data_IF_771074717016
#
_entry.id   IF_771074717016
#
_cell.length_a   1.000
_cell.length_b   1.000
_cell.length_c   1.000
_cell.angle_alpha   90.00
_cell.angle_beta   90.00
_cell.angle_gamma   90.00
#
_symmetry.space_group_name_H-M   'P 1'
#
loop_
_entity.id
_entity.type
_entity.pdbx_description
1 polymer ?
#
# COMPACT_ATOMS: atom_id res chain seq x y z
N UNK A 1 -14.23 -11.77 -0.64
CA UNK A 1 -14.01 -11.18 -2.59
C UNK A 1 -13.15 -12.32 -2.99
N UNK A 2 -12.23 -12.07 -2.66
CA UNK A 2 -10.81 -12.96 -3.77
C UNK A 2 -10.99 -14.35 -3.72
N UNK A 3 -12.04 -14.54 -2.96
CA UNK A 3 -12.42 -16.09 -3.08
C UNK A 3 -13.31 -16.58 -4.66
N UNK A 4 -14.12 -15.48 -4.94
CA UNK A 4 -14.94 -15.50 -6.70
C UNK A 4 -14.45 -15.27 -7.50
N UNK A 5 -13.29 -14.55 -7.29
CA UNK A 5 -12.27 -13.54 -8.47
C UNK A 5 -11.35 -14.59 -9.03
N UNK A 6 -10.52 -15.46 -8.06
CA UNK A 6 -10.00 -16.55 -8.29
C UNK A 6 -11.02 -17.65 -9.42
N UNK A 7 -11.93 -18.07 -8.88
CA UNK A 7 -12.58 -18.74 -9.28
C UNK A 7 -13.00 -18.97 -10.87
N UNK A 8 -12.95 -17.13 -11.17
CA UNK A 8 -13.52 -16.92 -12.59
C UNK A 8 -12.41 -16.88 -13.37
N UNK A 9 -10.96 -16.51 -12.95
CA UNK A 9 -9.83 -16.77 -13.87
C UNK A 9 -9.48 -18.11 -14.02
N UNK A 10 -9.81 -19.28 -13.35
CA UNK A 10 -9.22 -20.62 -13.23
C UNK A 10 -9.82 -21.23 -14.36
N UNK A 11 -11.07 -20.36 -14.95
CA UNK A 11 -11.46 -21.51 -15.98
C UNK A 11 -10.81 -21.56 -17.81
N UNK A 12 -9.64 -20.45 -17.96
CA UNK A 12 -9.10 -20.64 -18.90
C UNK A 12 -7.74 -21.03 -19.33
N UNK A 13 -7.46 -22.01 -18.92
CA UNK A 13 -6.28 -23.04 -18.98
C UNK A 13 -4.67 -22.93 -18.41
N UNK A 14 -4.59 -21.39 -19.11
CA UNK A 14 -2.96 -20.90 -18.76
C UNK A 14 -3.31 -20.01 -17.32
N UNK A 15 -3.81 -20.19 -16.63
CA UNK A 15 -3.93 -18.90 -15.37
C UNK A 15 -3.59 -19.97 -14.21
N UNK A 16 -3.75 -21.38 -14.62
CA UNK A 16 -3.50 -22.70 -13.43
C UNK A 16 -1.74 -22.76 -14.12
N UNK A 17 -1.24 -22.95 -15.01
CA UNK A 17 -0.20 -23.28 -15.21
C UNK A 17 0.81 -21.84 -14.50
N UNK A 18 0.44 -20.77 -14.53
CA UNK A 18 0.99 -19.17 -13.84
C UNK A 18 1.66 -19.89 -12.23
N UNK A 19 -0.07 -20.20 -12.03
CA UNK A 19 -0.14 -20.15 -10.20
C UNK A 19 0.59 -21.68 -9.56
N UNK A 20 0.86 -22.84 -10.92
CA UNK A 20 1.49 -24.09 -10.32
C UNK A 20 3.15 -23.46 -10.40
N UNK A 21 3.42 -22.43 -11.69
CA UNK A 21 5.00 -22.46 -11.71
C UNK A 21 5.75 -21.33 -10.52
N UNK A 22 4.38 -20.20 -10.28
CA UNK A 22 5.01 -19.06 -9.27
C UNK A 22 3.98 -18.64 -8.71
N UNK A 23 3.38 -18.99 -7.75
CA UNK A 23 2.92 -18.29 -6.70
C UNK A 23 2.66 -16.47 -6.53
N UNK A 24 3.95 -15.98 -6.38
CA UNK A 24 3.94 -14.47 -6.46
C UNK A 24 3.40 -13.87 -7.92
N UNK A 25 4.02 -14.72 -8.77
CA UNK A 25 3.24 -14.23 -10.04
C UNK A 25 1.85 -13.93 -10.23
N UNK A 26 1.08 -15.32 -9.77
CA UNK A 26 -0.45 -15.59 -9.36
C UNK A 26 -0.51 -14.40 -8.68
N UNK A 27 0.25 -14.09 -7.39
CA UNK A 27 -1.24 -12.94 -6.32
C UNK A 27 -1.25 -11.60 -7.33
N UNK A 28 -0.10 -11.32 -7.76
CA UNK A 28 -0.09 -9.76 -9.17
C UNK A 28 -1.19 -9.96 -9.57
N UNK A 29 -1.38 -11.26 -10.48
CA UNK A 29 -2.36 -10.95 -11.54
C UNK A 29 -3.81 -11.30 -10.94
N UNK A 30 -3.96 -11.55 -9.79
CA UNK A 30 -5.44 -11.61 -9.10
C UNK A 30 -5.29 -10.38 -8.52
N UNK A 31 -4.44 -9.43 -8.46
CA UNK A 31 -4.39 -8.22 -7.60
C UNK A 31 -4.92 -7.16 -9.00
N UNK A 32 -3.94 -7.20 -9.89
CA UNK A 32 -4.36 -6.41 -10.92
C UNK A 32 -5.83 -6.54 -11.61
N UNK A 33 -6.04 -7.59 -11.52
CA UNK A 33 -7.73 -8.42 -12.12
C UNK A 33 -8.67 -7.67 -11.51
N UNK A 34 -8.21 -7.11 -9.77
CA UNK A 34 -9.04 -6.50 -8.81
C UNK A 34 -9.23 -5.30 -8.79
N UNK A 35 -7.64 -4.23 -9.38
CA UNK A 35 -7.71 -2.89 -9.81
C UNK A 35 -8.51 -2.88 -10.80
N UNK A 36 -8.79 -3.32 -11.83
CA UNK A 36 -9.45 -3.41 -13.12
C UNK A 36 -10.92 -3.42 -12.66
N UNK A 37 -11.28 -4.18 -12.32
CA UNK A 37 -13.13 -4.41 -11.49
C UNK A 37 -13.16 -3.00 -11.17
N UNK A 38 -12.56 -2.04 -10.11
CA UNK A 38 -12.76 -1.22 -9.26
C UNK A 38 -12.64 0.08 -10.47
N UNK A 39 -11.28 0.00 -11.27
CA UNK A 39 -11.50 1.05 -12.19
C UNK A 39 -12.74 1.77 -13.16
N UNK A 40 -12.99 -0.09 -13.69
CA UNK A 40 -13.80 0.46 -14.50
C UNK A 40 -15.45 0.50 -13.45
N UNK A 41 -15.69 0.04 -12.72
CA UNK A 41 -17.09 -0.03 -12.06
C UNK A 41 -17.04 1.89 -11.68
N UNK A 42 -16.06 2.25 -11.47
CA UNK A 42 -16.20 3.61 -11.30
C UNK A 42 -15.92 4.44 -12.63
N UNK A 43 -15.50 4.32 -13.39
CA UNK A 43 -15.48 4.56 -14.95
C UNK A 43 -17.11 4.32 -15.23
N UNK A 44 -17.75 3.36 -15.67
CA UNK A 44 -19.28 2.88 -15.77
C UNK A 44 -19.84 3.86 -15.01
N UNK A 45 -19.51 4.80 -14.05
CA UNK A 45 -20.50 5.19 -13.46
C UNK A 45 -21.32 5.41 -12.03
N UNK A 46 -20.51 4.10 -11.81
CA UNK A 46 -20.86 3.96 -10.45
C UNK A 46 -20.11 4.02 -9.23
N UNK A 47 -21.32 4.97 -8.12
CA UNK A 47 -20.61 5.15 -6.91
C UNK A 47 -20.45 6.60 -6.57
N UNK A 48 -21.12 7.49 -8.20
CA UNK A 48 -20.86 8.98 -7.71
C UNK A 48 -21.00 9.91 -6.77
N UNK A 49 -21.56 9.36 -5.90
CA UNK A 49 -22.02 10.25 -4.39
C UNK A 49 -21.30 9.61 -3.61
N UNK A 50 -19.75 8.82 -3.18
CA UNK A 50 -18.56 8.31 -2.70
C UNK A 50 -19.82 7.52 -1.37
N UNK A 51 -20.67 6.99 -1.28
CA UNK A 51 -22.32 6.15 -0.44
C UNK A 51 -21.98 5.18 0.40
N UNK A 52 -21.20 4.01 -0.20
CA UNK A 52 -20.71 3.01 0.25
C UNK A 52 -19.57 2.60 0.23
N UNK A 53 -18.38 2.48 -0.41
CA UNK A 53 -17.31 2.08 -1.16
C UNK A 53 -16.16 3.21 -1.15
N UNK A 54 -15.91 4.12 -0.56
CA UNK A 54 -14.86 5.20 -1.47
C UNK A 54 -13.30 4.52 -1.37
N UNK A 55 -13.04 4.59 -2.75
CA UNK A 55 -11.51 4.25 -2.78
C UNK A 55 -11.09 5.78 -3.65
N UNK A 56 -9.90 5.46 -3.74
CA UNK A 56 -8.97 6.25 -4.64
C UNK A 56 -9.08 6.69 -5.64
N UNK A 57 -9.34 5.65 -6.61
CA UNK A 57 -9.73 5.67 -8.06
C UNK A 57 -11.21 7.00 -7.94
N UNK A 58 -12.23 6.84 -7.27
CA UNK A 58 -13.58 7.86 -6.85
C UNK A 58 -12.98 9.51 -6.64
N UNK A 59 -11.95 9.27 -6.05
CA UNK A 59 -11.32 10.66 -6.46
C UNK A 59 -10.76 11.36 -7.29
N UNK A 60 -9.97 10.33 -7.78
CA UNK A 60 -9.07 11.04 -8.93
C UNK A 60 -9.48 10.87 -10.71
N UNK A 61 -10.43 9.57 -10.60
CA UNK A 61 -11.64 10.09 -11.50
C UNK A 61 -12.47 11.18 -11.89
N UNK A 62 -13.22 11.53 -10.52
CA UNK A 62 -14.50 11.93 -11.12
C UNK A 62 -13.52 13.65 -10.74
N UNK A 63 -12.30 13.53 -10.62
CA UNK A 63 -12.04 14.98 -10.30
C UNK A 63 -11.59 16.21 -12.21
N UNK A 64 -12.56 16.89 -12.44
CA UNK A 64 -12.42 17.35 -13.71
C UNK A 64 -10.90 18.40 -13.78
N UNK A 65 -9.93 18.06 -12.91
CA UNK A 65 -8.48 18.99 -12.85
C UNK A 65 -8.12 18.33 -14.12
N UNK A 66 -7.52 16.16 -13.93
CA UNK A 66 -6.94 16.01 -14.74
C UNK A 66 -7.24 16.17 -16.40
N UNK A 67 -6.12 16.23 -17.03
CA UNK A 67 -6.24 15.65 -18.70
C UNK A 67 -7.24 14.50 -18.75
N UNK A 68 -8.12 14.03 -19.90
CA UNK A 68 -8.85 12.63 -19.95
C UNK A 68 -7.55 11.33 -19.95
N UNK A 69 -6.47 11.83 -20.92
CA UNK A 69 -5.94 10.65 -20.48
C UNK A 69 -5.11 9.68 -19.49
N UNK A 70 -5.17 10.95 -18.73
CA UNK A 70 -4.10 11.14 -16.87
C UNK A 70 -5.59 9.88 -16.24
N UNK A 71 -6.86 10.05 -16.38
CA UNK A 71 -7.80 9.50 -15.97
C UNK A 71 -8.27 7.94 -16.83
N UNK A 72 -7.84 7.87 -18.25
CA UNK A 72 -7.90 6.53 -19.06
C UNK A 72 -7.65 5.38 -17.39
N UNK A 73 -8.51 3.94 -18.05
CA UNK A 73 -8.20 2.89 -17.39
C UNK A 73 -6.55 2.85 -17.32
N UNK A 74 -5.98 2.46 -18.38
CA UNK A 74 -4.91 2.25 -18.22
C UNK A 74 -3.56 2.96 -17.68
N UNK A 75 -3.87 4.76 -17.19
CA UNK A 75 -3.09 5.17 -16.38
C UNK A 75 -3.25 4.76 -14.85
N UNK A 76 -4.56 4.67 -14.27
CA UNK A 76 -5.17 4.60 -13.47
C UNK A 76 -4.56 2.85 -13.13
N UNK A 77 -4.08 1.87 -13.70
CA UNK A 77 -3.72 0.80 -13.73
C UNK A 77 -2.02 0.81 -12.94
N UNK A 78 -1.21 1.71 -14.08
CA UNK A 78 0.19 2.08 -13.91
C UNK A 78 0.21 3.13 -12.53
N UNK A 79 -0.39 3.88 -12.44
CA UNK A 79 -0.86 4.35 -11.25
C UNK A 79 -1.17 3.60 -9.58
N UNK A 80 -2.00 2.70 -9.63
CA UNK A 80 -2.51 2.00 -9.02
C UNK A 80 -1.08 1.02 -8.31
N UNK A 81 -0.42 0.04 -9.48
CA UNK A 81 0.27 -0.56 -9.40
C UNK A 81 1.88 0.38 -8.93
N UNK A 82 1.87 1.06 -9.51
CA UNK A 82 3.30 2.34 -8.91
C UNK A 82 3.17 2.46 -7.48
N UNK A 83 2.12 2.92 -6.95
CA UNK A 83 1.30 3.22 -5.77
C UNK A 83 1.72 1.63 -4.77
N UNK A 84 1.03 0.86 -4.78
CA UNK A 84 1.56 -0.32 -4.44
C UNK A 84 2.58 -0.84 -4.35
N UNK A 85 3.15 -0.94 -5.37
CA UNK A 85 4.85 -1.52 -5.31
C UNK A 85 5.71 -0.97 -4.34
N UNK A 86 5.74 0.55 -4.87
CA UNK A 86 6.50 1.19 -3.59
C UNK A 86 6.10 0.66 -2.36
N UNK A 87 4.52 1.36 -1.68
CA UNK A 87 4.30 0.69 -0.24
C UNK A 87 4.59 0.04 0.53
N UNK A 88 4.42 -0.94 -0.82
CA UNK A 88 4.63 -2.78 0.18
C UNK A 88 5.78 -2.69 0.52
N UNK A 89 6.63 -2.45 -0.50
CA UNK A 89 8.31 -2.67 -0.47
C UNK A 89 8.80 -1.73 1.07
N UNK A 90 8.61 -0.83 1.08
CA UNK A 90 8.87 0.56 2.27
C UNK A 90 8.06 -0.11 3.44
N UNK A 91 7.22 -0.20 3.48
CA UNK A 91 6.01 -0.44 4.65
C UNK A 91 6.44 -1.97 5.22
N UNK A 92 6.90 -2.54 4.25
CA UNK A 92 6.78 -4.58 4.84
C UNK A 92 8.49 -4.08 5.47
N UNK A 93 9.48 -3.81 5.33
CA UNK A 93 10.96 -3.47 5.60
C UNK A 93 10.74 -2.40 6.78
N UNK A 94 10.02 -1.26 6.48
CA UNK A 94 9.94 -0.66 8.30
C UNK A 94 9.32 -1.62 9.32
N UNK A 95 7.96 -2.61 8.96
CA UNK A 95 7.66 -3.16 10.03
C UNK A 95 8.48 -3.95 10.30
N UNK A 96 9.57 -4.79 9.85
CA UNK A 96 9.92 -6.40 9.89
C UNK A 96 11.21 -5.76 10.60
N UNK A 97 11.49 -4.53 10.92
CA UNK A 97 12.65 -3.87 11.76
C UNK A 97 12.09 -3.32 12.97
N UNK A 98 11.04 -2.95 13.14
CA UNK A 98 10.50 -2.31 14.12
C UNK A 98 10.03 -3.78 15.31
N UNK A 99 9.69 -4.70 14.27
CA UNK A 99 8.98 -6.17 14.83
C UNK A 99 10.44 -7.04 15.67
N UNK A 100 11.28 -6.55 14.84
CA UNK A 100 13.17 -7.24 15.00
C UNK A 100 13.39 -6.73 16.59
N UNK A 101 13.34 -5.10 16.12
CA UNK A 101 13.92 -4.71 17.48
C UNK A 101 13.58 -4.55 18.41
N UNK A 102 11.93 -4.30 18.65
CA UNK A 102 10.61 -4.23 19.65
C UNK A 102 11.23 -6.24 20.27
N UNK A 103 11.23 -6.87 19.47
CA UNK A 103 10.86 -8.17 20.11
C UNK A 103 12.45 -8.62 20.61
N UNK A 104 13.97 -8.04 20.30
CA UNK A 104 14.75 -8.77 21.02
C UNK A 104 14.88 -7.94 22.00
N UNK A 105 14.42 -6.54 22.73
CA UNK A 105 14.59 -5.68 23.91
C UNK A 105 13.19 -5.71 24.56
N UNK A 106 13.74 -6.94 25.78
CA UNK A 106 12.42 -6.96 26.40
C UNK A 106 11.54 -5.96 27.10
N UNK A 107 12.63 -4.99 27.23
CA UNK A 107 12.41 -3.88 28.44
C UNK A 107 11.38 -2.89 27.08
N UNK A 108 12.15 -2.87 25.74
CA UNK A 108 11.28 -1.82 25.14
C UNK A 108 9.78 -2.64 24.38
N UNK A 109 9.94 -4.00 24.62
CA UNK A 109 8.05 -4.75 24.29
C UNK A 109 7.24 -4.79 25.44
N UNK A 110 7.87 -4.03 26.82
CA UNK A 110 7.03 -4.39 27.53
C UNK A 110 6.11 -2.98 27.63
N UNK A 111 6.48 -1.89 27.00
CA UNK A 111 5.87 -0.46 27.02
C UNK A 111 4.86 -0.51 25.58
N UNK A 112 4.72 -0.74 24.51
CA UNK A 112 3.78 -0.39 23.76
C UNK A 112 2.81 -1.60 24.10
N UNK A 113 3.02 -3.08 24.66
CA UNK A 113 2.39 -3.80 24.70
C UNK A 113 1.14 -3.35 25.90
N UNK A 114 2.16 -2.56 26.85
CA UNK A 114 1.14 -2.21 28.04
C UNK A 114 0.44 -1.16 27.37
N UNK A 115 0.83 0.06 26.73
CA UNK A 115 0.04 0.80 26.14
C UNK A 115 -1.32 0.12 24.94
N UNK A 116 -0.97 -0.34 23.92
CA UNK A 116 -1.90 -1.83 23.07
C UNK A 116 -2.86 -2.31 24.29
N UNK A 117 -2.39 -3.14 25.23
CA UNK A 117 -3.47 -3.45 26.01
C UNK A 117 -4.62 -2.72 26.79
N UNK A 118 -4.04 -1.58 27.18
CA UNK A 118 -5.00 -0.40 27.77
C UNK A 118 -5.66 0.21 26.64
N UNK A 119 -5.46 0.65 25.24
CA UNK A 119 -5.98 1.06 24.25
C UNK A 119 -7.22 0.68 23.38
N UNK A 120 -6.90 -0.97 23.50
CA UNK A 120 -7.49 -1.99 22.53
C UNK A 120 -7.66 -3.16 23.75
N UNK A 121 -8.97 -3.25 24.64
CA UNK A 121 -9.27 -4.15 25.42
C UNK A 121 -9.63 -5.45 24.58
N UNK A 122 -10.22 -4.88 23.66
CA UNK A 122 -10.76 -6.17 22.72
C UNK A 122 -9.82 -6.40 21.65
N UNK A 123 -9.36 -7.15 21.50
CA UNK A 123 -8.08 -7.16 20.30
C UNK A 123 -9.21 -7.59 18.86
N UNK A 124 -10.58 -7.97 18.48
CA UNK A 124 -11.16 -8.51 17.62
C UNK A 124 -11.97 -7.02 17.36
N UNK A 125 -11.66 -5.79 18.18
CA UNK A 125 -12.85 -4.58 17.66
C UNK A 125 -11.41 -3.81 17.31
N UNK A 126 -11.62 -2.48 16.24
CA UNK A 126 -11.32 -1.79 15.44
C UNK A 126 -10.90 -0.81 16.51
N UNK A 127 -9.86 0.04 16.97
CA UNK A 127 -9.75 0.85 17.52
C UNK A 127 -9.93 2.37 16.56
N UNK A 128 -10.20 3.47 17.20
CA UNK A 128 -10.14 4.47 15.97
C UNK A 128 -8.51 5.11 16.12
N UNK A 129 -8.10 5.81 14.96
CA UNK A 129 -7.01 6.66 14.61
C UNK A 129 -6.72 7.21 15.78
N UNK A 130 -7.30 7.68 16.17
CA UNK A 130 -7.13 8.69 17.71
C UNK A 130 -6.55 8.10 18.43
N UNK A 131 -7.22 6.59 18.93
CA UNK A 131 -6.35 5.91 19.86
C UNK A 131 -5.13 5.83 19.68
N UNK A 132 -4.84 5.06 18.55
CA UNK A 132 -3.39 5.03 18.21
C UNK A 132 -2.57 6.23 18.20
N UNK A 133 -2.77 7.37 17.55
CA UNK A 133 -1.92 8.81 17.41
C UNK A 133 -1.89 9.14 19.30
N UNK A 134 -2.47 8.79 20.37
CA UNK A 134 -2.58 8.98 21.63
C UNK A 134 -1.53 7.98 21.95
N UNK A 135 -1.33 6.96 21.39
CA UNK A 135 -0.02 6.03 22.08
C UNK A 135 1.73 6.11 21.95
N UNK A 136 1.83 7.33 22.96
CA UNK A 136 3.51 8.00 22.96
C UNK A 136 4.42 6.98 22.81
N UNK A 137 4.59 5.94 23.28
CA UNK A 137 5.78 5.21 23.53
C UNK A 137 5.62 3.97 21.65
N UNK A 138 4.50 3.54 21.70
CA UNK A 138 4.37 3.36 20.09
C UNK A 138 4.41 3.92 19.18
N UNK A 139 3.97 5.45 19.31
CA UNK A 139 4.75 6.11 18.34
C UNK A 139 6.09 6.28 18.44
N UNK A 140 6.56 6.38 19.60
CA UNK A 140 7.78 6.92 19.59
C UNK A 140 8.93 5.81 18.87
N UNK A 141 8.20 4.19 19.28
CA UNK A 141 9.22 3.21 18.57
C UNK A 141 9.10 3.31 16.83
N UNK A 142 7.70 3.71 16.51
CA UNK A 142 8.02 3.63 15.02
C UNK A 142 8.56 4.77 14.81
N UNK A 143 9.10 6.29 15.15
CA UNK A 143 9.71 7.23 14.73
C UNK A 143 11.28 6.61 14.78
N UNK A 144 11.50 5.82 16.15
CA UNK A 144 13.00 5.74 16.16
C UNK A 144 13.20 4.06 14.94
N UNK A 145 12.38 3.81 14.49
CA UNK A 145 12.56 2.66 13.48
C UNK A 145 12.12 3.48 12.03
N UNK A 146 11.94 4.32 11.42
CA UNK A 146 11.76 5.47 10.51
C UNK A 146 13.23 6.03 10.83
N UNK A 147 13.72 6.36 11.97
CA UNK A 147 15.25 6.54 11.85
C UNK A 147 16.17 5.39 11.44
N UNK A 148 16.09 4.39 11.72
CA UNK A 148 16.90 3.00 11.67
C UNK A 148 16.52 2.45 10.08
N UNK A 149 15.25 2.76 9.50
CA UNK A 149 15.10 1.70 8.17
C UNK A 149 15.65 2.62 7.16
N UNK A 150 16.89 3.27 7.33
CA UNK A 150 17.85 3.59 6.20
C UNK A 150 17.14 3.67 4.66
N UNK A 151 16.14 4.05 4.44
CA UNK A 151 15.38 3.82 2.91
C UNK A 151 16.38 3.47 1.78
N UNK A 152 15.80 4.55 0.98
CA UNK A 152 16.98 4.49 -0.05
C UNK A 152 18.13 4.80 0.40
N UNK A 153 19.09 3.93 0.48
CA UNK A 153 20.79 4.90 0.89
C UNK A 153 21.24 5.41 -0.18
N UNK A 154 20.61 6.02 -1.58
CA UNK A 154 21.61 6.42 -2.46
C UNK A 154 20.79 7.73 -2.72
N UNK A 155 21.43 8.82 -3.39
CA UNK A 155 20.82 10.07 -3.46
C UNK A 155 19.91 9.74 -4.59
N UNK A 156 18.56 10.06 -5.11
CA UNK A 156 17.86 10.21 -5.73
C UNK A 156 18.14 10.76 -6.99
N UNK A 157 18.52 10.16 -8.28
CA UNK A 157 18.98 10.68 -9.60
C UNK A 157 18.16 11.86 -9.67
N UNK A 158 18.67 13.78 -10.58
CA UNK A 158 18.14 14.56 -10.55
C UNK A 158 18.97 14.20 -11.91
N UNK A 159 17.68 14.76 -13.24
CA UNK A 159 18.18 14.92 -14.42
C UNK A 159 18.04 16.23 -15.12
N UNK A 160 18.50 17.58 -15.64
CA UNK A 160 18.09 18.49 -15.82
C UNK A 160 17.69 18.65 -17.44
N UNK A 161 16.20 18.62 -17.34
CA UNK A 161 15.37 18.59 -18.87
C UNK A 161 16.07 19.48 -20.18
N UNK A 162 16.82 20.20 -20.06
CA UNK A 162 17.37 21.11 -20.87
C UNK A 162 18.87 21.27 -21.07
N UNK A 163 19.76 21.22 -20.06
CA UNK A 163 21.25 21.06 -20.12
C UNK A 163 22.30 20.47 -19.03
N UNK A 164 23.40 20.23 -19.51
CA UNK A 164 24.48 18.95 -19.15
C UNK A 164 24.43 19.76 -17.40
N UNK A 165 24.09 18.57 -16.19
CA UNK A 165 24.56 18.81 -14.70
C UNK A 165 26.08 18.96 -15.31
N UNK A 166 27.02 20.33 -14.42
CA UNK A 166 27.90 19.81 -14.59
C UNK A 166 28.52 20.11 -12.75
N UNK A 167 29.02 18.85 -12.50
CA UNK A 167 29.22 18.99 -10.87
C UNK A 167 30.71 20.13 -10.79
N UNK A 168 30.52 20.80 -9.74
CA UNK A 168 31.70 21.61 -9.03
C UNK A 168 32.44 20.97 -7.73
N UNK A 169 33.92 20.37 -7.92
CA UNK A 169 34.16 20.17 -6.92
C UNK A 169 34.54 20.88 -5.69
#
# INVERSE_FOLDING_TARGET
MHRQLGKKLIKSGGPQVVKAANDAVWLNRIQEAEYLQQIRGVLGGGDKDKTSRITIFHETINDPGPPPDQTSEKRMVAEVEALVGVDTLTSTHMLSLTSYFVLVNPEILKSPLAELGKAVPDPTSSPSQQAFESLSYLNAAMDEDFRLSYGSMHRLSRSHPKESLKFHD
#
